data_IF_450106462629
#
_entry.id   IF_450106462629
#
_cell.length_a   1.000
_cell.length_b   1.000
_cell.length_c   1.000
_cell.angle_alpha   90.00
_cell.angle_beta   90.00
_cell.angle_gamma   90.00
#
_symmetry.space_group_name_H-M   'P 1'
#
loop_
_entity.id
_entity.type
_entity.pdbx_description
1 polymer ?
#
# COMPACT_ATOMS: atom_id res chain seq x y z
N UNK A 1 29.81 -28.27 -1.23
CA UNK A 1 28.77 -28.04 -2.22
C UNK A 1 29.26 -27.46 -3.36
N UNK A 2 28.85 -27.90 -4.57
CA UNK A 2 29.19 -27.18 -5.98
C UNK A 2 28.90 -25.96 -6.39
N UNK A 3 29.76 -25.07 -7.05
CA UNK A 3 29.61 -23.90 -7.08
C UNK A 3 27.90 -23.46 -7.71
N UNK A 4 27.67 -24.67 -8.58
CA UNK A 4 26.78 -24.43 -9.54
C UNK A 4 25.16 -24.68 -8.89
N UNK A 5 25.26 -25.27 -7.77
CA UNK A 5 23.88 -25.79 -7.04
C UNK A 5 23.63 -24.68 -6.26
N UNK A 6 24.65 -23.72 -5.85
CA UNK A 6 24.95 -22.79 -4.63
C UNK A 6 23.83 -21.59 -5.86
N UNK A 7 24.25 -21.31 -6.99
CA UNK A 7 24.06 -20.22 -7.48
C UNK A 7 22.43 -20.96 -8.18
N UNK A 8 22.22 -22.19 -8.53
CA UNK A 8 20.49 -22.44 -8.92
C UNK A 8 19.72 -22.02 -7.90
N UNK A 9 20.11 -22.64 -6.37
CA UNK A 9 19.11 -22.62 -5.13
C UNK A 9 19.10 -21.03 -5.23
N UNK A 10 19.69 -19.75 -4.95
CA UNK A 10 19.98 -18.49 -5.17
C UNK A 10 18.64 -18.14 -5.81
N UNK A 11 19.26 -18.41 -7.28
CA UNK A 11 18.16 -17.93 -8.29
C UNK A 11 16.52 -17.92 -8.36
N UNK A 12 16.19 -19.94 -7.51
CA UNK A 12 15.41 -20.45 -7.25
C UNK A 12 14.79 -19.87 -6.19
N UNK A 13 15.53 -19.39 -5.15
CA UNK A 13 14.49 -18.53 -4.25
C UNK A 13 14.40 -16.91 -4.52
N UNK A 14 15.11 -16.61 -5.17
CA UNK A 14 14.51 -15.11 -5.76
C UNK A 14 13.67 -14.84 -6.43
N UNK A 15 13.34 -15.96 -7.61
CA UNK A 15 12.04 -16.23 -8.34
C UNK A 15 11.00 -16.06 -7.52
N UNK A 16 11.12 -17.22 -6.42
CA UNK A 16 9.90 -17.82 -5.12
C UNK A 16 9.76 -16.35 -4.59
N UNK A 17 10.48 -15.85 -4.24
CA UNK A 17 10.12 -14.30 -3.47
C UNK A 17 9.68 -13.52 -4.63
N UNK A 18 10.18 -13.34 -5.67
CA UNK A 18 9.20 -12.28 -6.89
C UNK A 18 7.89 -12.82 -6.78
N UNK A 19 7.56 -14.18 -6.79
CA UNK A 19 6.24 -14.81 -6.97
C UNK A 19 5.35 -14.13 -5.79
N UNK A 20 5.79 -14.55 -4.69
CA UNK A 20 5.35 -14.46 -3.40
C UNK A 20 4.95 -12.67 -3.39
N UNK A 21 6.07 -11.72 -3.39
CA UNK A 21 5.96 -10.42 -3.51
C UNK A 21 4.62 -9.90 -4.22
N UNK A 22 4.31 -10.81 -5.65
CA UNK A 22 3.71 -10.45 -6.49
C UNK A 22 2.22 -10.34 -6.48
N UNK A 23 1.95 -11.90 -5.81
CA UNK A 23 0.70 -12.68 -4.92
C UNK A 23 0.14 -11.10 -3.85
N UNK A 24 0.94 -11.41 -3.51
CA UNK A 24 0.73 -10.39 -2.33
C UNK A 24 -0.30 -8.93 -2.42
N UNK A 25 1.08 -8.24 -3.39
CA UNK A 25 0.79 -7.32 -4.20
C UNK A 25 -0.55 -6.85 -4.83
N UNK A 26 -0.94 -8.05 -5.45
CA UNK A 26 -2.20 -8.23 -6.55
C UNK A 26 -3.39 -8.42 -5.55
N UNK A 27 -3.57 -9.45 -4.39
CA UNK A 27 -4.19 -9.56 -3.04
C UNK A 27 -4.38 -8.26 -2.95
N UNK A 28 -3.52 -7.58 -2.48
CA UNK A 28 -3.62 -5.98 -1.69
C UNK A 28 -4.74 -5.19 -2.51
N UNK A 29 -4.28 -5.13 -3.69
CA UNK A 29 -4.23 -4.34 -4.85
C UNK A 29 -5.68 -4.81 -5.26
N UNK A 30 -6.16 -5.72 -4.86
CA UNK A 30 -7.69 -6.30 -5.03
C UNK A 30 -8.68 -5.93 -4.03
N UNK A 31 -8.11 -6.12 -2.98
CA UNK A 31 -9.01 -5.76 -1.65
C UNK A 31 -8.83 -4.23 -1.57
N UNK A 32 -7.85 -3.15 -1.79
CA UNK A 32 -8.20 -1.82 -1.97
C UNK A 32 -9.05 -1.37 -3.19
N UNK A 33 -9.26 -2.24 -4.25
CA UNK A 33 -9.74 -1.44 -4.80
C UNK A 33 -11.47 -1.78 -4.70
N UNK A 34 -11.48 -3.21 -4.03
CA UNK A 34 -12.79 -3.42 -3.50
C UNK A 34 -13.47 -2.61 -2.47
N UNK A 35 -12.25 -2.31 -1.62
CA UNK A 35 -12.83 -1.06 -0.48
C UNK A 35 -13.28 -0.13 -1.19
N UNK A 36 -12.19 1.01 -2.24
CA UNK A 36 -12.77 1.99 -2.73
C UNK A 36 -14.02 2.11 -3.87
N UNK A 37 -14.43 0.38 -4.31
CA UNK A 37 -15.57 0.90 -5.37
C UNK A 37 -16.59 0.67 -4.29
N UNK A 38 -16.93 0.59 -2.86
CA UNK A 38 -17.79 0.57 -2.25
C UNK A 38 -18.51 2.40 -1.98
N UNK A 39 -17.53 3.00 -1.76
CA UNK A 39 -18.05 4.51 -2.14
C UNK A 39 -19.05 5.08 -3.06
N UNK A 40 -19.83 5.77 -2.97
CA UNK A 40 -20.76 6.13 -3.79
C UNK A 40 -20.28 7.64 -3.65
N UNK A 41 -19.38 8.58 -3.33
CA UNK A 41 -19.36 10.10 -3.34
C UNK A 41 -17.89 10.15 -2.88
N UNK A 42 -17.08 10.93 -2.93
CA UNK A 42 -15.93 11.62 -2.73
C UNK A 42 -15.61 11.48 -1.36
N UNK A 43 -16.84 11.83 -0.20
CA UNK A 43 -17.02 11.70 0.96
C UNK A 43 -17.06 10.26 1.63
N UNK A 44 -17.57 9.46 1.02
CA UNK A 44 -17.42 8.24 1.38
C UNK A 44 -15.94 7.45 1.04
N UNK A 45 -15.57 8.09 -0.10
CA UNK A 45 -14.19 7.74 -0.35
C UNK A 45 -12.84 8.50 0.26
N UNK A 46 -13.01 9.33 0.86
CA UNK A 46 -12.20 9.37 2.26
C UNK A 46 -12.72 9.25 2.98
N UNK A 47 -13.81 8.76 3.63
CA UNK A 47 -13.81 7.76 4.77
C UNK A 47 -13.31 6.47 4.56
N UNK A 48 -13.64 5.53 3.47
CA UNK A 48 -12.55 4.50 3.04
C UNK A 48 -11.51 4.60 3.18
N UNK A 49 -10.50 5.56 2.97
CA UNK A 49 -9.28 6.16 3.13
C UNK A 49 -8.86 6.07 4.51
N UNK A 50 -9.63 6.98 5.69
CA UNK A 50 -9.31 7.38 6.59
C UNK A 50 -9.88 5.62 7.94
N UNK A 51 -10.49 4.81 7.24
CA UNK A 51 -10.80 4.00 7.73
C UNK A 51 -9.62 2.72 7.54
N UNK A 52 -8.92 2.60 6.36
CA UNK A 52 -8.14 2.07 5.73
C UNK A 52 -6.63 2.70 6.63
N UNK A 53 -6.35 3.70 7.06
CA UNK A 53 -4.98 3.81 8.06
C UNK A 53 -5.33 3.76 8.87
N UNK A 54 -6.49 3.71 9.72
CA UNK A 54 -6.84 2.74 11.15
C UNK A 54 -6.71 1.90 11.14
N UNK A 55 -6.44 0.95 10.00
CA UNK A 55 -6.03 -0.77 10.56
C UNK A 55 -7.56 -1.47 10.06
N UNK A 56 -8.35 -1.25 9.16
CA UNK A 56 -9.12 -1.58 8.52
C UNK A 56 -8.95 -2.71 7.45
N UNK A 57 -9.59 -3.69 7.68
CA UNK A 57 -9.38 -5.05 5.97
C UNK A 57 -7.77 -5.17 5.81
N UNK A 58 -7.76 -4.34 4.91
CA UNK A 58 -6.05 -4.66 4.27
C UNK A 58 -5.32 -4.37 4.97
N UNK A 59 -4.94 -3.09 5.71
CA UNK A 59 -3.74 -2.80 6.74
C UNK A 59 -3.59 -2.95 7.69
N UNK A 60 -3.95 -4.75 8.49
CA UNK A 60 -3.90 -5.32 9.14
C UNK A 60 -2.10 -5.56 9.87
N UNK A 61 -2.09 -5.31 10.92
CA UNK A 61 -0.79 -5.26 11.54
C UNK A 61 0.10 -6.25 10.50
N UNK A 62 -0.39 -7.61 10.28
CA UNK A 62 0.35 -8.25 9.96
C UNK A 62 0.34 -8.37 8.53
N UNK A 63 -0.37 -7.71 8.13
CA UNK A 63 -0.26 -7.20 6.65
C UNK A 63 0.83 -5.82 6.06
N UNK A 64 0.72 -5.05 6.88
CA UNK A 64 2.02 -4.13 7.10
C UNK A 64 3.47 -4.74 7.71
N UNK A 65 3.36 -5.49 8.57
CA UNK A 65 5.00 -5.85 8.49
C UNK A 65 5.49 -6.69 7.54
N UNK A 66 4.24 -7.66 6.48
CA UNK A 66 5.15 -8.23 6.02
C UNK A 66 5.61 -7.01 4.52
N UNK A 67 4.64 -6.26 4.40
CA UNK A 67 4.74 -5.25 3.23
C UNK A 67 5.89 -4.37 3.51
N UNK A 68 6.22 -3.80 4.77
CA UNK A 68 7.68 -3.56 4.77
C UNK A 68 8.59 -3.90 4.78
N UNK A 69 8.22 -5.81 5.25
CA UNK A 69 9.44 -6.33 4.84
C UNK A 69 9.67 -6.23 3.27
N UNK A 70 9.04 -6.71 2.64
CA UNK A 70 8.85 -7.05 0.66
C UNK A 70 9.35 -5.63 0.48
N UNK A 71 9.30 -5.02 0.68
CA UNK A 71 9.36 -2.91 0.65
C UNK A 71 11.00 -2.88 0.98
N UNK A 72 11.58 -3.33 2.03
CA UNK A 72 12.45 -3.00 2.19
C UNK A 72 13.74 -3.95 1.31
N UNK A 73 13.12 -5.71 1.06
CA UNK A 73 14.12 -6.25 0.15
C UNK A 73 14.11 -6.07 -1.43
N UNK A 74 12.78 -5.52 -1.75
CA UNK A 74 12.55 -4.65 -2.95
C UNK A 74 13.25 -3.62 -3.01
N UNK A 75 13.76 -2.70 -2.51
CA UNK A 75 14.23 -1.74 -2.44
C UNK A 75 15.71 -2.26 -3.53
N UNK A 76 16.42 -2.89 -3.37
CA UNK A 76 17.44 -3.50 -3.39
C UNK A 76 17.41 -4.53 -4.75
N UNK A 77 16.25 -4.61 -5.34
CA UNK A 77 16.36 -5.41 -6.13
C UNK A 77 15.19 -5.03 -7.50
N UNK A 78 15.97 -4.49 -8.48
CA UNK A 78 15.99 -3.81 -9.89
C UNK A 78 14.31 -4.90 -9.64
N UNK A 79 14.56 -5.79 -10.20
CA UNK A 79 12.87 -6.76 -10.98
C UNK A 79 11.84 -6.43 -9.86
N UNK A 80 11.87 -6.42 -8.53
CA UNK A 80 11.13 -6.38 -7.74
C UNK A 80 10.55 -5.00 -7.32
N UNK A 81 11.13 -3.78 -8.10
CA UNK A 81 10.75 -2.87 -7.45
C UNK A 81 9.89 -2.49 -8.97
N UNK A 82 10.01 -3.20 -9.95
CA UNK A 82 9.08 -2.92 -10.88
C UNK A 82 7.86 -3.60 -10.21
N UNK A 83 7.42 -4.43 -9.32
CA UNK A 83 6.25 -4.89 -8.85
C UNK A 83 5.84 -3.94 -8.09
N UNK A 84 6.69 -2.99 -7.71
CA UNK A 84 6.38 -1.86 -6.58
C UNK A 84 5.79 -0.87 -6.82
N UNK A 85 6.47 -0.57 -8.06
CA UNK A 85 6.05 0.37 -9.13
C UNK A 85 4.52 -0.07 -9.70
N UNK A 86 4.54 -1.02 -10.10
CA UNK A 86 3.00 -1.23 -10.93
C UNK A 86 1.80 -1.42 -9.71
N UNK A 87 2.36 -1.46 -8.58
CA UNK A 87 1.30 -1.68 -7.21
C UNK A 87 0.84 -0.57 -6.69
N UNK A 88 1.89 0.31 -6.86
CA UNK A 88 2.04 1.75 -6.47
C UNK A 88 0.83 2.92 -7.66
N UNK A 89 0.92 2.67 -9.05
CA UNK A 89 0.51 2.87 -9.87
C UNK A 89 -1.04 2.13 -10.09
N UNK A 90 -1.02 1.13 -9.49
CA UNK A 90 -3.09 0.73 -9.31
C UNK A 90 -3.39 0.99 -8.60
N UNK A 91 -2.97 1.63 -7.28
CA UNK A 91 -3.15 2.09 -6.32
C UNK A 91 -4.01 3.46 -6.73
N UNK A 92 -2.81 4.02 -7.14
CA UNK A 92 -3.14 5.69 -7.51
C UNK A 92 -4.19 5.75 -8.69
N UNK A 93 -4.39 5.13 -9.86
CA UNK A 93 -5.62 4.55 -10.68
C UNK A 93 -6.87 4.42 -9.95
N UNK A 94 -6.88 3.87 -8.63
CA UNK A 94 -7.87 3.82 -7.98
C UNK A 94 -8.33 4.83 -7.78
N UNK A 95 -7.66 5.62 -7.06
CA UNK A 95 -7.79 7.43 -6.21
C UNK A 95 -8.12 8.23 -7.41
N UNK A 96 -7.68 7.57 -9.10
CA UNK A 96 -8.25 8.22 -9.74
C UNK A 96 -9.60 8.81 -10.16
N UNK A 97 -10.15 7.87 -9.62
CA UNK A 97 -12.00 7.50 -9.90
C UNK A 97 -12.45 8.89 -9.22
N UNK A 98 -11.43 9.16 -8.08
CA UNK A 98 -12.60 10.26 -7.23
C UNK A 98 -11.89 11.45 -7.53
N UNK A 99 -10.44 11.83 -7.33
CA UNK A 99 -9.70 12.89 -7.43
C UNK A 99 -8.85 13.04 -8.55
N UNK A 100 -8.03 14.44 -8.81
CA UNK A 100 -7.28 14.45 -9.69
C UNK A 100 -6.09 13.93 -9.49
N UNK A 101 -4.97 13.63 -10.54
CA UNK A 101 -3.81 12.79 -10.89
C UNK A 101 -2.68 12.78 -9.23
N UNK A 102 -2.98 14.47 -9.56
CA UNK A 102 -2.16 15.14 -8.48
C UNK A 102 -2.47 14.72 -7.17
N UNK A 103 -3.74 15.39 -6.58
CA UNK A 103 -4.27 14.51 -5.70
C UNK A 103 -4.25 13.34 -5.45
N UNK A 104 -5.06 12.37 -6.15
CA UNK A 104 -4.21 10.98 -6.22
C UNK A 104 -3.44 10.56 -5.64
N UNK A 105 -2.12 11.09 -6.48
CA UNK A 105 -0.58 10.76 -5.83
C UNK A 105 -0.39 11.19 -4.59
N UNK A 106 -0.75 12.42 -3.89
CA UNK A 106 -0.85 13.05 -2.75
C UNK A 106 -1.31 12.51 -1.40
N UNK A 107 -2.74 11.34 -1.58
CA UNK A 107 -3.40 10.75 -1.12
C UNK A 107 -2.93 9.61 -1.18
N UNK A 108 -2.02 8.96 -2.06
CA UNK A 108 -1.71 7.75 -2.02
C UNK A 108 -0.47 7.81 -1.06
N UNK A 109 0.64 8.74 -1.35
CA UNK A 109 1.68 9.07 -0.41
C UNK A 109 1.27 8.71 1.29
N UNK A 110 0.20 9.82 1.26
CA UNK A 110 -0.21 9.90 2.95
C UNK A 110 -0.92 9.10 3.34
N UNK A 111 -1.77 7.91 2.54
CA UNK A 111 -2.01 7.09 3.44
C UNK A 111 -0.97 5.94 3.40
N UNK A 112 0.03 5.35 2.51
CA UNK A 112 0.78 4.72 2.74
C UNK A 112 2.10 4.98 4.42
N UNK A 113 2.22 6.56 4.21
CA UNK A 113 3.31 6.83 5.22
C UNK A 113 2.43 7.10 6.59
N UNK A 114 0.93 7.02 6.52
CA UNK A 114 0.27 7.34 8.07
C UNK A 114 0.05 6.01 8.19
N UNK A 115 0.27 4.72 7.58
CA UNK A 115 -0.33 3.49 7.97
C UNK A 115 0.54 3.04 8.61
N UNK A 116 2.16 3.29 8.14
CA UNK A 116 2.91 3.46 9.08
C UNK A 116 3.16 3.81 10.20
N UNK A 117 2.49 4.98 10.14
CA UNK A 117 2.67 5.63 11.63
C UNK A 117 1.65 4.73 12.50
N UNK A 118 0.51 4.93 12.13
CA UNK A 118 -0.53 4.27 12.58
C UNK A 118 -0.09 2.78 13.30
N UNK A 119 0.56 2.27 13.52
CA UNK A 119 1.45 0.86 13.36
C UNK A 119 2.39 0.93 14.29
N UNK A 120 3.13 1.88 14.20
CA UNK A 120 5.09 1.95 14.78
C UNK A 120 4.70 3.27 15.99
N UNK A 121 3.80 4.42 15.76
CA UNK A 121 3.32 4.86 17.14
C UNK A 121 2.72 4.46 18.45
N UNK A 122 3.31 5.13 19.31
CA UNK A 122 2.75 4.73 20.84
C UNK A 122 1.47 5.19 20.88
N UNK A 123 1.30 6.83 20.22
CA UNK A 123 0.19 7.48 21.02
C UNK A 123 -0.23 8.39 19.14
N UNK A 124 -0.98 7.39 18.26
CA UNK A 124 -1.47 7.45 17.21
C UNK A 124 -2.56 8.62 16.95
N UNK A 125 -2.50 9.50 16.16
CA UNK A 125 -3.52 9.98 15.67
C UNK A 125 -5.23 9.33 15.85
N UNK A 126 -5.86 10.48 16.58
CA UNK A 126 -7.60 9.66 16.34
C UNK A 126 -7.62 10.00 15.06
N UNK A 127 -8.99 9.25 14.63
CA UNK A 127 -9.45 8.99 13.49
C UNK A 127 -10.03 10.21 12.78
N UNK A 128 -10.47 11.23 13.47
CA UNK A 128 -10.99 12.29 13.29
C UNK A 128 -10.02 12.92 12.46
N UNK A 129 -8.95 13.27 13.37
CA UNK A 129 -7.91 14.30 13.45
C UNK A 129 -7.12 13.31 11.75
N UNK A 130 -7.04 11.89 11.29
CA UNK A 130 -6.65 11.63 10.26
C UNK A 130 -7.61 12.00 9.03
N UNK A 131 -8.92 11.73 9.51
CA UNK A 131 -10.13 11.90 8.13
C UNK A 131 -10.04 13.86 8.01
N UNK A 132 -9.91 14.72 9.21
CA UNK A 132 -9.44 16.08 8.76
C UNK A 132 -8.04 16.48 7.77
N UNK A 133 -7.04 15.77 8.18
CA UNK A 133 -6.27 15.52 7.19
C UNK A 133 -6.57 15.14 5.50
N UNK A 134 -6.85 14.02 5.65
CA UNK A 134 -7.10 13.84 4.44
C UNK A 134 -8.43 14.63 3.07
N UNK A 135 -9.33 15.13 4.29
CA UNK A 135 -9.83 16.49 3.64
C UNK A 135 -8.98 17.63 2.91
N UNK A 136 -8.03 17.86 4.31
CA UNK A 136 -7.32 19.11 3.47
C UNK A 136 -6.46 18.69 2.34
N UNK A 137 -6.48 17.44 2.29
CA UNK A 137 -5.53 17.23 1.20
C UNK A 137 -6.31 16.94 -0.37
N UNK A 138 -7.49 16.73 0.32
CA UNK A 138 -8.52 16.86 -1.08
C UNK A 138 -9.22 17.99 -1.29
N UNK A 139 -8.87 18.95 -0.81
CA UNK A 139 -9.57 20.77 -0.82
C UNK A 139 -10.77 20.68 -0.16
N UNK A 140 -10.79 19.75 0.31
CA UNK A 140 -12.15 20.21 1.73
C UNK A 140 -11.89 21.51 2.68
N UNK A 141 -12.58 22.78 2.66
CA UNK A 141 -12.70 23.62 3.06
C UNK A 141 -12.19 23.80 4.55
#
# INVERSE_FOLDING_TARGET
MPLGSVTYYFTSLEALLAEAFTRFAESMSRQYQALMAQAQSREEACEALTALICGAQVTTPENMELMYQLYAYASRQPQLKIIMQDWMRRSQQTLETWFDPATARALDAFVEGMTLHYVVDREPLNRETIRSMVGRIVGEG
#
